data_IF_978280281592
#
_entry.id   IF_978280281592
#
_cell.length_a   1.000
_cell.length_b   1.000
_cell.length_c   1.000
_cell.angle_alpha   90.00
_cell.angle_beta   90.00
_cell.angle_gamma   90.00
#
_symmetry.space_group_name_H-M   'P 1'
#
loop_
_entity.id
_entity.type
_entity.pdbx_description
1 polymer ?
#
# COMPACT_ATOMS: atom_id res chain seq x y z
N UNK A 1 15.06 33.26 19.07
CA UNK A 1 15.58 31.07 18.79
C UNK A 1 14.87 30.98 18.16
N UNK A 2 16.24 31.04 17.43
CA UNK A 2 16.40 29.95 15.61
C UNK A 2 15.88 29.14 15.88
N UNK A 3 14.91 28.98 14.54
CA UNK A 3 14.04 27.40 14.60
C UNK A 3 15.17 27.20 13.46
N UNK A 4 15.93 26.21 13.43
CA UNK A 4 16.58 25.28 12.91
C UNK A 4 15.36 24.37 12.86
N UNK A 5 14.86 24.47 10.88
CA UNK A 5 13.74 23.72 10.53
C UNK A 5 14.89 22.15 10.78
N UNK A 6 14.45 21.43 11.59
CA UNK A 6 14.36 20.24 11.84
C UNK A 6 15.23 19.29 9.86
N UNK A 7 16.23 18.90 9.67
CA UNK A 7 16.64 18.16 8.75
C UNK A 7 16.15 16.45 9.18
N UNK A 8 15.33 16.38 10.31
CA UNK A 8 14.75 15.68 10.56
C UNK A 8 13.24 14.83 10.24
N UNK A 9 12.37 16.00 9.99
CA UNK A 9 11.01 15.83 9.16
C UNK A 9 10.86 15.08 8.07
N UNK A 10 10.08 13.34 8.33
CA UNK A 10 9.96 12.81 7.30
C UNK A 10 9.82 13.85 6.19
N UNK A 11 10.47 13.40 5.17
CA UNK A 11 9.64 13.72 3.41
C UNK A 11 8.59 13.04 3.91
N UNK A 12 7.42 14.48 3.35
CA UNK A 12 5.70 14.57 3.20
C UNK A 12 5.72 13.18 2.19
N UNK A 13 6.65 12.97 0.76
CA UNK A 13 6.00 11.84 0.22
C UNK A 13 6.95 10.08 0.87
N UNK A 14 7.14 10.17 1.89
CA UNK A 14 7.56 9.20 2.61
C UNK A 14 6.01 9.09 3.47
N UNK A 15 5.57 9.70 3.98
CA UNK A 15 4.53 10.06 4.52
C UNK A 15 3.47 9.32 4.18
N UNK A 16 3.48 9.97 2.86
CA UNK A 16 2.35 9.62 2.36
C UNK A 16 2.19 8.37 1.44
N UNK A 17 3.70 7.73 0.78
CA UNK A 17 3.91 6.03 0.81
C UNK A 17 3.47 5.11 1.60
N UNK A 18 3.72 5.96 3.25
CA UNK A 18 3.42 5.01 4.16
C UNK A 18 2.05 5.00 4.32
N UNK A 19 1.12 5.87 4.23
CA UNK A 19 0.05 5.81 4.51
C UNK A 19 -0.79 5.02 3.04
N UNK A 20 -0.47 5.40 2.21
CA UNK A 20 -1.43 4.32 1.05
C UNK A 20 -0.58 2.83 1.38
N UNK A 21 0.62 2.62 1.61
CA UNK A 21 0.73 0.99 2.01
C UNK A 21 -0.69 0.77 3.00
N UNK A 22 -0.44 1.31 4.03
CA UNK A 22 -1.98 1.00 4.93
C UNK A 22 -2.85 0.60 4.35
N UNK A 23 -3.35 1.83 3.62
CA UNK A 23 -4.69 1.79 2.89
C UNK A 23 -4.40 0.90 2.18
N UNK A 24 -3.64 0.68 1.20
CA UNK A 24 -3.59 -0.92 0.28
C UNK A 24 -3.82 -2.01 0.95
N UNK A 25 -3.52 -2.18 2.17
CA UNK A 25 -3.54 -3.20 2.97
C UNK A 25 -5.15 -3.76 3.30
N UNK A 26 -5.58 -2.94 3.87
CA UNK A 26 -7.14 -2.65 4.16
C UNK A 26 -7.73 -3.22 3.18
N UNK A 27 -7.55 -2.96 1.61
CA UNK A 27 -8.36 -2.93 0.26
C UNK A 27 -7.70 -4.43 0.17
N UNK A 28 -6.93 -4.91 0.24
CA UNK A 28 -6.41 -6.21 0.14
C UNK A 28 -6.88 -7.40 1.17
N UNK A 29 -7.26 -7.22 2.39
CA UNK A 29 -8.20 -7.64 3.58
C UNK A 29 -9.50 -7.62 3.06
N UNK A 30 -9.76 -6.81 3.30
CA UNK A 30 -11.60 -6.58 2.52
C UNK A 30 -11.71 -7.04 1.35
N UNK A 31 -10.88 -7.30 0.54
CA UNK A 31 -11.28 -7.89 -0.94
C UNK A 31 -11.35 -9.52 -0.80
N UNK A 32 -10.21 -10.12 0.30
CA UNK A 32 -10.20 -11.40 0.70
C UNK A 32 -11.67 -11.54 1.50
N UNK A 33 -11.70 -10.81 2.81
CA UNK A 33 -12.68 -10.91 3.10
C UNK A 33 -14.28 -10.85 2.87
N UNK A 34 -14.51 -9.63 2.00
CA UNK A 34 -16.11 -9.74 1.11
C UNK A 34 -16.06 -10.97 -0.09
N UNK A 35 -14.90 -11.46 -0.07
CA UNK A 35 -15.29 -12.48 -1.22
C UNK A 35 -15.94 -13.49 -0.36
N UNK A 36 -16.18 -13.91 1.16
CA UNK A 36 -16.62 -14.79 1.44
C UNK A 36 -18.36 -14.63 1.20
N UNK A 37 -18.84 -13.50 0.99
CA UNK A 37 -20.25 -13.02 0.91
C UNK A 37 -21.05 -12.98 -0.21
N UNK A 38 -20.10 -13.46 -1.40
CA UNK A 38 -20.41 -14.21 -2.43
C UNK A 38 -20.66 -15.61 -3.09
N UNK A 39 -21.42 -16.18 -3.60
CA UNK A 39 -21.83 -17.47 -3.47
C UNK A 39 -20.44 -18.14 -4.26
N UNK A 40 -20.54 -19.13 -3.95
CA UNK A 40 -18.95 -20.35 -4.83
C UNK A 40 -19.56 -19.81 -6.12
N UNK A 41 -18.77 -19.65 -6.82
CA UNK A 41 -18.47 -19.58 -8.94
C UNK A 41 -19.17 -18.61 -9.30
N UNK A 42 -19.74 -17.74 -8.31
CA UNK A 42 -20.15 -15.90 -9.11
C UNK A 42 -19.01 -15.20 -9.39
N UNK A 43 -19.81 -14.13 -10.40
CA UNK A 43 -18.17 -13.06 -10.83
C UNK A 43 -17.93 -12.04 -9.39
N UNK A 44 -19.20 -12.57 -8.62
CA UNK A 44 -18.43 -11.12 -8.16
C UNK A 44 -17.49 -11.72 -6.94
N UNK A 45 -17.50 -13.31 -6.58
CA UNK A 45 -16.78 -14.33 -5.84
C UNK A 45 -15.26 -14.23 -6.76
N UNK A 46 -15.13 -14.10 -7.81
CA UNK A 46 -14.06 -13.92 -8.78
C UNK A 46 -13.05 -12.72 -8.80
N UNK A 47 -14.33 -11.77 -8.85
CA UNK A 47 -13.84 -10.03 -8.82
C UNK A 47 -12.83 -9.64 -7.60
N UNK A 48 -13.42 -10.45 -6.21
CA UNK A 48 -12.89 -10.05 -5.21
C UNK A 48 -11.25 -11.16 -5.20
N UNK A 49 -11.63 -12.19 -5.65
CA UNK A 49 -9.77 -12.64 -5.57
C UNK A 49 -8.85 -12.01 -6.55
N UNK A 50 -9.54 -11.72 -8.10
CA UNK A 50 -8.82 -10.75 -8.50
C UNK A 50 -8.43 -9.52 -8.31
N UNK A 51 -9.26 -8.77 -7.85
CA UNK A 51 -8.77 -7.40 -7.13
C UNK A 51 -7.66 -8.01 -6.42
N UNK A 52 -8.01 -8.77 -4.98
CA UNK A 52 -6.91 -9.16 -4.30
C UNK A 52 -5.32 -9.58 -4.90
N UNK A 53 -5.17 -10.20 -5.84
CA UNK A 53 -3.92 -10.12 -6.64
C UNK A 53 -3.52 -9.04 -7.07
N UNK A 54 -4.66 -8.09 -7.93
CA UNK A 54 -3.96 -7.24 -8.22
C UNK A 54 -3.17 -6.10 -7.22
N UNK A 55 -4.52 -5.92 -6.55
CA UNK A 55 -3.44 -5.11 -5.37
C UNK A 55 -3.01 -5.25 -4.55
N UNK A 56 -2.31 -7.07 -4.16
CA UNK A 56 -1.07 -7.79 -4.00
C UNK A 56 0.21 -7.18 -4.61
N UNK A 57 0.13 -7.42 -6.09
CA UNK A 57 0.54 -7.30 -7.07
C UNK A 57 1.72 -5.86 -6.89
N UNK A 58 0.43 -4.49 -6.72
CA UNK A 58 0.64 -3.55 -6.22
C UNK A 58 1.70 -3.07 -5.26
N UNK A 59 1.22 -3.59 -3.99
CA UNK A 59 1.84 -3.52 -3.02
C UNK A 59 3.25 -3.83 -3.26
N UNK A 60 3.28 -5.16 -3.74
CA UNK A 60 4.88 -5.92 -3.97
C UNK A 60 5.65 -4.70 -4.48
N UNK A 61 5.19 -4.55 -6.14
CA UNK A 61 6.06 -3.16 -6.59
C UNK A 61 6.34 -1.82 -5.96
N UNK A 62 5.31 -1.57 -4.95
CA UNK A 62 4.92 0.33 -4.21
C UNK A 62 6.50 -0.12 -3.02
N UNK A 63 6.61 -1.58 -2.51
CA UNK A 63 7.44 -2.12 -1.81
C UNK A 63 8.75 -1.87 -2.12
N UNK A 64 9.08 -2.59 -3.24
CA UNK A 64 10.35 -1.98 -4.06
C UNK A 64 10.89 -1.09 -4.14
N UNK A 65 9.32 0.27 -4.44
CA UNK A 65 10.44 1.64 -4.96
C UNK A 65 10.18 2.41 -4.10
N UNK A 66 9.69 1.78 -2.36
CA UNK A 66 9.82 2.35 -1.32
C UNK A 66 10.97 2.25 -0.78
N UNK A 67 11.64 0.88 -0.85
CA UNK A 67 12.93 0.73 -0.27
C UNK A 67 14.22 0.90 -1.10
N UNK A 68 14.20 1.22 -2.43
CA UNK A 68 14.73 1.95 -3.70
C UNK A 68 14.84 3.62 -3.32
N UNK A 69 13.57 4.18 -3.24
CA UNK A 69 14.00 5.75 -2.69
C UNK A 69 14.40 5.80 -1.18
N UNK A 70 13.70 5.04 -0.33
CA UNK A 70 15.46 5.01 0.79
C UNK A 70 16.87 4.57 0.94
N UNK A 71 16.91 4.25 -0.40
CA UNK A 71 18.20 3.68 -0.56
C UNK A 71 19.08 4.91 -1.18
N UNK A 72 18.33 5.15 -1.82
CA UNK A 72 18.82 6.76 -2.77
C UNK A 72 19.14 7.93 -1.94
N UNK A 73 17.34 8.07 -1.50
CA UNK A 73 17.69 9.13 -0.84
C UNK A 73 18.05 9.40 0.54
N UNK A 74 19.14 8.47 1.09
CA UNK A 74 19.55 8.71 2.13
C UNK A 74 20.91 8.44 1.95
N UNK A 75 21.71 9.30 0.61
CA UNK A 75 22.97 10.00 0.55
C UNK A 75 23.03 11.33 0.84
#
# INVERSE_FOLDING_TARGET
MSWKSTADQYSRMSIALHWLMVLLFVLIYAAIEFRGIFPKDSDGRNLMKDAHFMLGLTVFVLVWLRLLARTLGAA
#
